data_IF_599959113581
#
_entry.id   IF_599959113581
#
_cell.length_a   1.000
_cell.length_b   1.000
_cell.length_c   1.000
_cell.angle_alpha   90.00
_cell.angle_beta   90.00
_cell.angle_gamma   90.00
#
_symmetry.space_group_name_H-M   'P 1'
#
loop_
_entity.id
_entity.type
_entity.pdbx_description
1 polymer ?
#
# COMPACT_ATOMS: atom_id res chain seq x y z
N UNK A 1 -10.02 -22.48 0.86
CA UNK A 1 -9.45 -21.25 0.68
C UNK A 1 -9.45 -21.04 -0.51
N UNK A 2 -10.11 -19.90 -0.95
CA UNK A 2 -10.22 -19.36 -2.20
C UNK A 2 -9.06 -18.30 -2.50
N UNK A 3 -7.52 -19.28 -3.03
CA UNK A 3 -6.92 -18.31 -3.49
C UNK A 3 -7.65 -16.11 -3.93
N UNK A 4 -6.79 -15.53 -3.73
CA UNK A 4 -6.92 -13.90 -4.55
C UNK A 4 -7.38 -14.31 -5.99
N UNK A 5 -8.24 -14.08 -6.62
CA UNK A 5 -8.12 -15.00 -7.99
C UNK A 5 -7.10 -14.23 -8.77
N UNK A 6 -5.77 -14.74 -8.68
CA UNK A 6 -4.61 -14.71 -9.04
C UNK A 6 -4.33 -15.73 -10.66
N UNK A 7 -3.55 -15.23 -11.14
CA UNK A 7 -3.31 -15.49 -12.55
C UNK A 7 -1.93 -16.27 -12.47
N UNK A 8 -1.26 -17.95 -13.04
CA UNK A 8 -0.42 -18.28 -13.03
C UNK A 8 -0.02 -19.32 -11.90
N UNK A 9 1.34 -19.40 -11.73
CA UNK A 9 2.55 -19.14 -12.82
C UNK A 9 2.70 -19.34 -14.28
N UNK A 10 3.68 -18.03 -14.17
CA UNK A 10 4.68 -18.09 -15.55
C UNK A 10 5.93 -18.65 -15.43
N UNK A 11 6.32 -19.00 -16.62
CA UNK A 11 7.43 -19.81 -16.84
C UNK A 11 8.83 -19.26 -15.53
N UNK A 12 8.45 -18.54 -15.03
CA UNK A 12 9.30 -17.76 -13.88
C UNK A 12 8.96 -18.28 -12.43
N UNK A 13 7.62 -18.77 -12.54
CA UNK A 13 7.25 -18.57 -11.00
C UNK A 13 6.61 -17.51 -10.49
N UNK A 14 6.13 -16.81 -11.40
CA UNK A 14 5.64 -15.58 -10.98
C UNK A 14 4.19 -15.18 -11.22
N UNK A 15 3.12 -14.96 -9.93
CA UNK A 15 1.65 -15.28 -10.36
C UNK A 15 1.70 -13.45 -10.06
N UNK A 16 0.41 -13.34 -11.24
CA UNK A 16 -0.29 -11.52 -11.41
C UNK A 16 -1.63 -11.71 -10.95
N UNK A 17 -1.94 -10.44 -10.43
CA UNK A 17 -3.34 -10.67 -9.62
C UNK A 17 -4.16 -9.84 -9.87
N UNK A 18 -5.64 -9.58 -9.74
CA UNK A 18 -6.62 -8.76 -10.38
C UNK A 18 -6.24 -7.48 -10.33
N UNK A 19 -6.32 -6.29 -11.22
CA UNK A 19 -5.75 -5.52 -11.39
C UNK A 19 -6.38 -4.04 -10.30
N UNK A 20 -7.54 -4.60 -9.74
CA UNK A 20 -8.24 -3.67 -8.68
C UNK A 20 -8.12 -4.38 -7.56
N UNK A 21 -7.07 -4.94 -7.23
CA UNK A 21 -6.71 -5.97 -5.44
C UNK A 21 -5.98 -4.53 -4.76
N UNK A 22 -7.06 -4.79 -3.97
CA UNK A 22 -6.78 -3.62 -2.63
C UNK A 22 -6.43 -4.42 -1.39
N UNK A 23 -5.71 -3.82 -0.57
CA UNK A 23 -5.42 -4.08 0.88
C UNK A 23 -6.25 -2.92 1.95
N UNK A 24 -7.02 -3.24 3.23
CA UNK A 24 -7.39 -2.31 4.04
C UNK A 24 -7.01 -3.09 5.34
N UNK A 25 -6.28 -2.07 6.01
CA UNK A 25 -6.16 -1.87 7.41
C UNK A 25 -6.41 -1.20 8.14
N UNK A 26 -7.05 -1.91 9.11
CA UNK A 26 -6.74 -0.74 10.94
C UNK A 26 -5.79 -0.83 11.58
N UNK A 27 -5.27 0.29 12.37
CA UNK A 27 -4.45 0.24 13.19
C UNK A 27 -5.33 0.29 14.98
N UNK A 28 -4.77 -0.54 15.66
CA UNK A 28 -5.30 -0.80 17.34
C UNK A 28 -5.01 0.69 17.89
N UNK A 29 -6.13 0.91 17.96
CA UNK A 29 -6.78 2.15 19.21
C UNK A 29 -6.75 3.43 17.87
N UNK A 30 -6.86 2.59 16.44
CA UNK A 30 -7.50 4.09 15.54
C UNK A 30 -9.44 4.13 15.65
N UNK A 31 -10.10 4.78 15.73
CA UNK A 31 -11.35 4.89 15.67
C UNK A 31 -11.70 5.37 14.52
N UNK A 32 -12.55 4.59 13.81
CA UNK A 32 -13.04 5.02 12.34
C UNK A 32 -11.97 5.32 11.21
N UNK A 33 -11.02 4.75 10.92
CA UNK A 33 -9.63 4.57 9.85
C UNK A 33 -9.20 3.76 9.70
N UNK A 34 -9.69 3.90 8.35
CA UNK A 34 -9.18 2.61 7.38
C UNK A 34 -8.22 2.91 6.70
N UNK A 35 -6.63 2.17 6.63
CA UNK A 35 -5.92 2.81 5.29
C UNK A 35 -6.10 1.74 4.12
N UNK A 36 -6.87 1.95 2.95
CA UNK A 36 -6.97 1.24 2.09
C UNK A 36 -5.96 2.09 0.91
N UNK A 37 -5.06 0.48 0.14
CA UNK A 37 -4.24 0.38 -0.43
C UNK A 37 -4.24 -0.36 -1.56
N UNK A 38 -3.16 0.03 -2.89
CA UNK A 38 -3.42 -1.17 -3.95
C UNK A 38 -2.31 -1.71 -3.72
N UNK A 39 -2.98 -2.92 -4.03
CA UNK A 39 -1.68 -4.52 -4.09
C UNK A 39 -1.32 -4.68 -5.48
N UNK A 40 -1.72 -4.36 -6.49
CA UNK A 40 -1.64 -4.33 -7.82
C UNK A 40 -1.00 -2.92 -8.27
N UNK A 41 0.54 -3.09 -9.50
CA UNK A 41 0.83 -2.53 -10.23
C UNK A 41 0.02 -2.51 -11.42
N UNK A 42 -0.72 -1.01 -11.44
CA UNK A 42 -1.60 -0.65 -12.08
C UNK A 42 -1.02 0.02 -13.28
N UNK A 43 0.00 -0.20 -13.61
CA UNK A 43 0.99 -0.07 -14.97
C UNK A 43 1.57 -1.25 -15.38
N UNK A 44 0.92 -2.19 -15.14
CA UNK A 44 1.35 -3.49 -16.08
C UNK A 44 0.71 -4.30 -16.45
N UNK A 45 -0.98 -4.05 -16.85
CA UNK A 45 -2.27 -4.49 -17.02
C UNK A 45 -1.32 -5.56 -18.41
N UNK A 46 -1.88 -7.15 -18.42
CA UNK A 46 -1.91 -7.70 -19.55
C UNK A 46 -3.20 -7.39 -20.51
N UNK A 47 -3.48 -6.50 -20.57
CA UNK A 47 -4.98 -6.36 -21.21
C UNK A 47 -6.23 -7.46 -20.86
N UNK A 48 -6.51 -8.44 -19.69
CA UNK A 48 -6.97 -9.10 -19.46
C UNK A 48 -7.34 -8.61 -18.19
N UNK A 49 -7.06 -7.52 -17.19
CA UNK A 49 -7.39 -7.27 -16.34
C UNK A 49 -6.69 -7.59 -14.86
N UNK A 50 -5.22 -8.19 -14.97
CA UNK A 50 -4.75 -8.55 -14.25
C UNK A 50 -3.28 -7.89 -14.36
N UNK A 51 -2.77 -7.89 -12.91
CA UNK A 51 -1.26 -7.01 -12.96
C UNK A 51 -0.51 -8.05 -12.06
N UNK A 52 0.81 -7.46 -11.99
CA UNK A 52 2.05 -7.68 -11.52
C UNK A 52 1.31 -7.39 -9.68
N UNK A 53 1.86 -8.10 -9.14
CA UNK A 53 1.68 -7.83 -7.74
C UNK A 53 2.89 -6.18 -7.22
N UNK A 54 2.11 -5.59 -6.69
CA UNK A 54 3.20 -4.43 -5.82
C UNK A 54 3.94 -4.90 -4.45
N UNK A 55 2.74 -6.22 -3.46
CA UNK A 55 3.02 -6.71 -2.33
C UNK A 55 3.93 -7.97 -2.82
N UNK A 56 5.30 -8.28 -2.17
CA UNK A 56 5.77 -9.04 -2.54
C UNK A 56 5.66 -10.25 -1.35
N UNK A 57 5.27 -11.38 -1.08
CA UNK A 57 5.71 -12.20 0.11
C UNK A 57 6.94 -12.51 0.81
N UNK A 58 7.41 -11.97 1.73
CA UNK A 58 8.82 -11.79 2.04
C UNK A 58 9.10 -13.25 2.60
N UNK A 59 8.47 -13.96 2.71
CA UNK A 59 8.46 -15.62 3.30
C UNK A 59 7.89 -15.56 4.98
N UNK A 60 8.94 -16.56 5.56
CA UNK A 60 8.65 -16.93 6.82
C UNK A 60 8.63 -15.49 7.95
N UNK A 61 7.60 -14.86 7.63
CA UNK A 61 7.64 -13.76 8.53
C UNK A 61 6.59 -13.46 8.80
N UNK A 62 6.09 -13.85 10.65
CA UNK A 62 5.33 -13.50 11.27
C UNK A 62 4.65 -12.10 11.71
N UNK A 63 5.04 -11.56 10.60
CA UNK A 63 4.68 -10.00 10.56
C UNK A 63 4.20 -9.65 9.27
N UNK A 64 3.44 -8.70 9.14
CA UNK A 64 3.00 -8.04 8.07
C UNK A 64 4.00 -7.07 7.95
N UNK A 65 4.66 -6.65 6.76
CA UNK A 65 5.14 -5.43 6.98
C UNK A 65 4.99 -4.49 5.63
N UNK A 66 4.74 -3.32 6.12
CA UNK A 66 4.21 -2.05 5.16
C UNK A 66 5.13 -1.80 4.93
N UNK A 67 5.37 -1.71 3.34
CA UNK A 67 6.11 -1.30 2.32
C UNK A 67 5.99 0.00 0.84
N UNK A 68 6.68 -0.17 0.52
CA UNK A 68 6.55 1.10 -0.82
C UNK A 68 4.34 1.61 -1.52
N UNK A 69 3.93 0.00 -1.19
CA UNK A 69 2.45 0.51 -1.79
C UNK A 69 1.45 1.29 -0.70
N UNK A 70 2.20 0.85 0.73
CA UNK A 70 1.38 1.86 1.89
C UNK A 70 1.94 3.03 1.83
N UNK A 71 3.31 3.27 1.30
CA UNK A 71 4.04 4.63 1.15
C UNK A 71 3.28 5.35 0.47
N UNK A 72 3.88 5.17 -0.46
CA UNK A 72 2.68 5.71 -1.89
C UNK A 72 1.04 6.82 -1.49
N UNK A 73 0.70 5.80 -0.42
CA UNK A 73 -0.04 6.38 0.14
C UNK A 73 -0.40 7.34 0.57
N UNK A 74 -0.17 7.19 1.71
CA UNK A 74 -0.01 8.32 2.92
C UNK A 74 1.46 8.35 3.36
N UNK A 75 1.01 9.30 4.21
CA UNK A 75 2.42 9.98 5.09
C UNK A 75 2.50 9.23 6.50
N UNK A 76 3.09 9.12 6.96
CA UNK A 76 3.95 8.52 8.43
C UNK A 76 4.89 9.68 9.12
N UNK A 77 4.18 9.81 10.31
CA UNK A 77 4.85 10.58 11.64
C UNK A 77 4.94 9.23 12.56
N UNK A 78 6.56 9.79 12.53
CA UNK A 78 6.93 9.05 14.44
C UNK A 78 7.11 9.96 15.66
N UNK A 79 6.41 9.88 16.19
CA UNK A 79 6.30 10.80 17.73
C UNK A 79 6.46 9.92 18.24
N UNK A 80 8.16 9.96 19.14
CA UNK A 80 8.84 9.82 20.08
C UNK A 80 8.95 9.39 21.21
N UNK A 81 8.46 10.93 21.21
CA UNK A 81 8.44 11.46 22.86
C UNK A 81 6.85 10.90 23.52
N UNK A 82 5.90 10.51 22.59
CA UNK A 82 4.83 10.03 22.83
C UNK A 82 4.34 8.79 22.65
N UNK A 83 5.52 7.84 21.59
CA UNK A 83 5.48 6.65 21.34
C UNK A 83 4.59 6.64 20.74
N UNK A 84 3.81 7.02 19.58
CA UNK A 84 2.93 7.25 18.88
C UNK A 84 2.89 7.65 17.20
N UNK A 85 2.44 6.82 16.27
CA UNK A 85 2.33 7.21 14.77
C UNK A 85 1.17 7.84 14.42
N UNK A 86 1.48 8.83 13.53
CA UNK A 86 0.29 9.22 12.53
C UNK A 86 0.77 8.67 11.32
N UNK A 87 -0.74 8.54 10.83
CA UNK A 87 -0.92 8.15 9.66
C UNK A 87 -1.23 9.49 8.38
N UNK A 88 -1.19 9.82 7.51
CA UNK A 88 -2.25 11.05 6.81
C UNK A 88 -1.92 10.63 5.15
N UNK A 89 -3.42 10.70 4.18
CA UNK A 89 -3.56 10.23 3.00
C UNK A 89 -2.59 11.29 2.43
N UNK A 90 -1.93 10.72 1.04
CA UNK A 90 -0.76 11.60 0.48
C UNK A 90 -1.82 12.41 -0.40
N UNK A 91 -2.14 13.47 -0.78
CA UNK A 91 -2.82 14.45 -1.30
C UNK A 91 -1.88 15.45 -2.03
N UNK A 92 -0.77 15.06 -3.13
CA UNK A 92 0.02 15.48 -4.15
C UNK A 92 -0.78 17.29 -4.08
N UNK A 93 -1.59 16.83 -4.96
CA UNK A 93 -2.66 17.90 -5.42
C UNK A 93 -2.72 19.11 -4.47
N UNK A 94 -3.43 18.90 -3.73
CA UNK A 94 -3.33 19.54 -2.16
C UNK A 94 -1.80 19.80 -1.78
N UNK A 95 -1.24 19.37 -1.25
CA UNK A 95 -0.12 19.67 -0.69
C UNK A 95 0.57 20.91 -1.57
N UNK A 96 0.64 20.96 -2.59
CA UNK A 96 1.00 21.65 -3.64
C UNK A 96 0.55 22.79 -3.46
N UNK A 97 -0.75 22.93 -2.99
CA UNK A 97 -1.54 24.57 -3.19
C UNK A 97 -1.37 25.34 -1.82
N UNK A 98 -0.71 24.54 -1.20
CA UNK A 98 -0.78 24.85 0.73
C UNK A 98 0.59 25.29 1.27
N UNK A 99 1.79 24.18 1.13
CA UNK A 99 3.17 24.56 1.66
C UNK A 99 3.87 25.35 0.87
N UNK A 100 3.65 26.61 1.27
CA UNK A 100 4.73 27.11 0.76
C UNK A 100 6.02 27.39 2.24
N UNK A 101 6.89 26.49 2.40
CA UNK A 101 8.18 26.22 3.24
C UNK A 101 8.30 27.18 3.79
N UNK A 102 8.04 28.05 4.98
CA UNK A 102 8.72 28.88 5.93
C UNK A 102 10.26 28.49 6.11
N UNK A 103 10.88 29.01 5.71
CA UNK A 103 12.79 29.03 5.90
C UNK A 103 12.61 29.93 7.26
N UNK A 104 12.85 30.03 8.56
CA UNK A 104 13.66 31.05 9.35
C UNK A 104 15.34 30.96 8.96
#
# INVERSE_FOLDING_TARGET
>A
MSLLGAEGPDSNGNYLIPWESTMTWNFYGSQMRNYTFNLADTTTDNGSGFCNPSANDAGDTTNWITGAPFLHQYYIAFHYAANLMGFATRNLGASAAHSSPYFS
#
